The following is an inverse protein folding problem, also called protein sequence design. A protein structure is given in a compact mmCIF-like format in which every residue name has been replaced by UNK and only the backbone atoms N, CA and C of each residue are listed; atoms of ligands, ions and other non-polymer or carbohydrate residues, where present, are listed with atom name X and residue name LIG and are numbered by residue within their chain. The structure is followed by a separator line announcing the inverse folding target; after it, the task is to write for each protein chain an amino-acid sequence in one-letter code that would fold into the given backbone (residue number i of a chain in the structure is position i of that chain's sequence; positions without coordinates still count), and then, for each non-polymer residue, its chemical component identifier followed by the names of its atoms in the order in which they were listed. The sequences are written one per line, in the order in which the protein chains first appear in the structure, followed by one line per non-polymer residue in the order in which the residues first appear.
data_IF_399541484696
#
_entry.id   IF_399541484696
#
_cell.length_a   1.000
_cell.length_b   1.000
_cell.length_c   1.000
_cell.angle_alpha   90.00
_cell.angle_beta   90.00
_cell.angle_gamma   90.00
#
_symmetry.space_group_name_H-M   'P 1'
#
loop_
_entity.id
_entity.type
_entity.pdbx_description
1 polymer ?
#
# COMPACT_ATOMS: atom_id res chain seq x y z
N UNK A 1 4.69 -42.48 4.89
CA UNK A 1 3.80 -42.03 4.89
C UNK A 1 4.32 -40.56 3.92
N UNK A 2 5.48 -40.48 3.07
CA UNK A 2 6.23 -39.72 2.71
C UNK A 2 5.42 -39.71 0.98
N UNK A 3 5.43 -41.08 0.60
CA UNK A 3 4.96 -41.48 -0.73
C UNK A 3 3.35 -41.09 -0.64
N UNK A 4 3.03 -41.17 0.58
CA UNK A 4 1.09 -40.53 -0.15
C UNK A 4 1.19 -39.27 -0.63
N UNK A 5 2.10 -38.53 -0.19
CA UNK A 5 2.06 -36.85 -0.42
C UNK A 5 2.42 -36.52 -1.54
N UNK A 6 4.06 -36.98 -2.20
CA UNK A 6 4.28 -36.87 -2.91
C UNK A 6 3.24 -37.48 -4.46
N UNK A 7 2.27 -38.37 -4.18
CA UNK A 7 1.53 -39.10 -5.04
C UNK A 7 0.77 -37.89 -5.22
N UNK A 8 -0.10 -37.24 -4.18
CA UNK A 8 -0.79 -36.28 -4.17
C UNK A 8 -0.32 -34.66 -4.90
N UNK A 9 0.94 -34.15 -5.25
CA UNK A 9 1.46 -33.32 -5.94
C UNK A 9 1.36 -33.80 -7.42
N UNK A 10 2.19 -35.15 -7.65
CA UNK A 10 2.27 -35.28 -8.88
C UNK A 10 0.71 -35.69 -9.57
N UNK A 11 -0.43 -36.03 -9.09
CA UNK A 11 -1.73 -36.40 -9.50
C UNK A 11 -2.34 -35.01 -9.82
N UNK A 12 -1.79 -33.72 -8.91
CA UNK A 12 -2.49 -32.32 -9.15
C UNK A 12 -1.29 -31.91 -10.67
N UNK A 13 -0.26 -32.14 -11.04
CA UNK A 13 0.83 -32.02 -12.14
C UNK A 13 -0.19 -32.65 -12.69
N UNK A 14 -0.29 -33.87 -13.00
CA UNK A 14 -1.02 -34.38 -14.12
C UNK A 14 -2.67 -34.17 -14.35
N UNK A 15 -3.00 -33.97 -13.37
CA UNK A 15 -4.47 -33.46 -13.76
C UNK A 15 -4.93 -31.67 -14.24
N UNK A 16 -3.66 -31.18 -14.07
CA UNK A 16 -3.77 -29.70 -14.79
C UNK A 16 -3.31 -29.69 -16.06
N UNK A 17 -2.43 -30.55 -15.96
CA UNK A 17 -1.78 -31.32 -18.21
C UNK A 17 -2.90 -31.04 -18.56
N UNK A 18 -3.91 -31.76 -18.33
CA UNK A 18 -4.90 -32.57 -19.62
C UNK A 18 -6.06 -31.67 -19.32
N UNK A 19 -6.54 -30.55 -18.63
CA UNK A 19 -7.40 -29.55 -18.17
C UNK A 19 -7.51 -28.48 -19.11
N UNK A 20 -8.54 -28.82 -19.73
CA UNK A 20 -8.96 -27.66 -20.77
C UNK A 20 -8.89 -26.15 -20.55
N UNK A 21 -8.99 -25.21 -21.16
CA UNK A 21 -8.86 -23.66 -20.90
C UNK A 21 -10.12 -23.03 -20.45
N UNK A 22 -11.41 -23.62 -21.01
CA UNK A 22 -12.86 -23.31 -20.78
C UNK A 22 -12.90 -24.16 -19.37
N UNK A 23 -12.40 -25.10 -18.40
CA UNK A 23 -12.82 -25.32 -17.43
C UNK A 23 -11.73 -24.92 -16.38
N UNK A 24 -11.22 -24.21 -16.51
CA UNK A 24 -10.27 -23.47 -15.38
C UNK A 24 -11.05 -22.75 -14.33
N UNK A 25 -12.27 -21.72 -14.41
CA UNK A 25 -12.57 -21.25 -13.54
C UNK A 25 -13.46 -22.17 -12.66
N UNK A 26 -13.73 -23.62 -13.00
CA UNK A 26 -14.30 -24.73 -12.17
C UNK A 26 -13.47 -25.13 -11.30
N UNK A 27 -12.14 -25.21 -11.81
CA UNK A 27 -10.84 -26.00 -11.34
C UNK A 27 -10.22 -25.26 -10.09
N UNK A 28 -10.22 -23.52 -10.62
CA UNK A 28 -10.26 -22.79 -9.63
C UNK A 28 -10.80 -22.67 -8.36
N UNK A 29 -12.18 -22.62 -7.91
CA UNK A 29 -12.97 -22.80 -7.14
C UNK A 29 -13.09 -24.06 -6.27
N UNK A 30 -12.82 -25.36 -6.81
CA UNK A 30 -12.25 -26.64 -6.23
C UNK A 30 -11.15 -26.32 -5.39
N UNK A 31 -9.94 -25.93 -6.22
CA UNK A 31 -8.66 -25.85 -5.54
C UNK A 31 -8.55 -25.29 -4.08
N UNK A 32 -9.50 -24.46 -3.51
CA UNK A 32 -9.36 -24.00 -2.21
C UNK A 32 -9.63 -25.47 -1.55
N UNK A 33 -10.49 -26.21 -1.41
CA UNK A 33 -10.96 -27.57 -0.57
C UNK A 33 -10.07 -28.47 -0.34
N UNK A 34 -8.92 -28.71 -1.58
CA UNK A 34 -8.35 -29.37 -1.51
C UNK A 34 -6.81 -29.29 -0.60
N UNK A 35 -7.48 -29.31 0.77
CA UNK A 35 -6.33 -29.08 2.09
C UNK A 35 -4.78 -29.88 2.22
N UNK A 36 -5.21 -31.28 1.85
CA UNK A 36 -3.96 -32.22 1.49
C UNK A 36 -2.97 -31.51 0.66
N UNK A 37 -3.40 -30.89 -0.75
CA UNK A 37 -2.96 -30.52 -1.47
C UNK A 37 -1.97 -29.52 -0.54
N UNK A 38 -2.50 -28.53 -0.54
CA UNK A 38 -2.09 -26.97 -0.02
C UNK A 38 -0.69 -27.72 0.86
N UNK A 39 -0.89 -28.35 1.83
CA UNK A 39 -0.03 -29.02 2.69
C UNK A 39 0.77 -29.90 2.25
N UNK A 40 0.60 -30.63 0.88
CA UNK A 40 1.91 -30.80 0.59
C UNK A 40 2.95 -29.63 0.04
N UNK A 41 2.16 -29.36 -0.70
CA UNK A 41 2.91 -27.63 -1.67
C UNK A 41 3.70 -27.43 -0.87
N UNK A 42 3.24 -26.93 0.10
CA UNK A 42 4.00 -26.23 1.50
C UNK A 42 5.39 -27.11 1.95
N UNK A 43 5.18 -28.55 2.31
CA UNK A 43 6.55 -29.52 2.61
C UNK A 43 7.40 -29.50 1.25
N UNK A 44 6.61 -29.00 -0.16
CA UNK A 44 7.40 -29.37 -1.40
C UNK A 44 8.27 -27.88 -1.27
N UNK A 45 7.93 -27.20 -1.03
CA UNK A 45 8.76 -25.53 -1.00
C UNK A 45 9.41 -25.58 0.07
N UNK A 46 9.56 -25.92 1.19
CA UNK A 46 10.01 -26.21 2.31
C UNK A 46 11.94 -26.70 2.17
N UNK A 47 11.26 -28.08 0.90
CA UNK A 47 12.47 -28.78 0.43
C UNK A 47 13.24 -28.43 -0.45
N UNK A 48 14.80 -27.88 -0.62
CA UNK A 48 15.18 -27.13 -1.85
C UNK A 48 15.60 -28.31 -2.50
N UNK A 49 15.79 -29.28 -2.31
CA UNK A 49 16.18 -30.46 -2.78
C UNK A 49 15.07 -31.35 -3.85
N UNK A 50 13.62 -31.05 -3.58
CA UNK A 50 12.63 -31.84 -4.25
C UNK A 50 12.88 -31.72 -5.91
N UNK A 51 12.82 -32.92 -5.97
CA UNK A 51 12.59 -32.95 -7.83
C UNK A 51 11.45 -32.67 -8.22
N UNK A 52 10.28 -32.30 -7.06
CA UNK A 52 9.01 -31.95 -7.70
C UNK A 52 9.00 -30.65 -7.54
N UNK A 53 9.78 -29.59 -6.94
CA UNK A 53 10.01 -28.48 -6.87
C UNK A 53 9.75 -27.09 -7.84
N UNK A 54 10.61 -28.00 -9.32
CA UNK A 54 10.40 -27.11 -10.49
C UNK A 54 9.07 -27.46 -10.99
N UNK A 55 8.64 -28.23 -11.66
CA UNK A 55 7.02 -28.60 -11.70
C UNK A 55 5.95 -27.86 -10.99
N UNK A 56 6.22 -27.90 -9.81
CA UNK A 56 5.29 -27.48 -8.66
C UNK A 56 5.35 -25.84 -8.96
N UNK A 57 6.28 -24.77 -9.29
CA UNK A 57 6.84 -23.56 -9.51
C UNK A 57 6.33 -23.41 -10.78
N UNK A 58 6.66 -24.03 -11.77
CA UNK A 58 6.01 -23.65 -13.16
C UNK A 58 4.34 -23.43 -13.59
N UNK A 59 4.00 -24.53 -12.72
CA UNK A 59 2.46 -24.50 -12.43
C UNK A 59 1.93 -23.62 -11.63
N UNK A 60 2.48 -23.11 -10.51
CA UNK A 60 2.07 -22.12 -9.54
C UNK A 60 2.57 -20.82 -10.65
N UNK A 61 3.17 -20.50 -11.59
CA UNK A 61 3.75 -19.60 -12.32
C UNK A 61 2.42 -19.27 -13.37
N UNK A 62 2.28 -20.48 -14.05
CA UNK A 62 0.86 -20.35 -15.19
C UNK A 62 -0.39 -20.57 -14.45
N UNK A 63 -0.47 -20.64 -13.28
CA UNK A 63 -1.73 -20.16 -12.60
C UNK A 63 -1.50 -18.66 -12.42
N UNK A 64 -0.52 -18.02 -12.14
CA UNK A 64 -0.65 -16.99 -12.20
C UNK A 64 -1.10 -16.00 -13.00
N UNK A 65 -0.24 -16.51 -14.45
CA UNK A 65 -0.25 -16.44 -15.83
C UNK A 65 -1.85 -16.02 -16.56
N UNK A 66 -2.51 -17.02 -16.21
CA UNK A 66 -4.33 -17.50 -16.30
C UNK A 66 -4.83 -15.89 -16.12
N UNK A 67 -4.37 -15.18 -15.02
CA UNK A 67 -5.22 -14.06 -14.87
C UNK A 67 -6.29 -14.35 -14.20
N UNK A 68 -6.39 -15.35 -13.42
CA UNK A 68 -8.12 -15.88 -12.90
C UNK A 68 -7.65 -15.81 -11.13
N UNK A 69 -8.28 -14.44 -10.48
CA UNK A 69 -7.82 -14.52 -9.59
C UNK A 69 -7.89 -15.25 -7.97
N UNK A 70 -8.63 -16.16 -8.35
CA UNK A 70 -8.83 -17.79 -7.75
C UNK A 70 -7.43 -18.34 -7.74
N UNK A 71 -6.78 -18.56 -8.75
CA UNK A 71 -5.55 -18.97 -8.50
C UNK A 71 -4.20 -18.19 -8.62
N UNK A 72 -4.62 -16.91 -8.90
CA UNK A 72 -3.72 -15.95 -7.97
C UNK A 72 -3.43 -16.20 -6.86
N UNK A 73 -4.47 -16.34 -6.02
CA UNK A 73 -4.88 -15.99 -4.45
C UNK A 73 -4.05 -17.62 -4.36
N UNK A 74 -4.24 -18.45 -4.81
CA UNK A 74 -3.71 -19.75 -4.65
C UNK A 74 -2.26 -19.69 -4.78
N UNK A 75 -1.53 -18.82 -5.78
CA UNK A 75 0.26 -19.53 -5.88
C UNK A 75 0.40 -18.46 -4.81
N UNK A 76 -0.55 -16.71 -4.30
CA UNK A 76 0.18 -16.12 -3.54
C UNK A 76 0.27 -16.07 -1.68
N UNK A 77 -0.81 -17.31 -1.79
CA UNK A 77 -0.35 -17.94 -0.22
C UNK A 77 0.46 -18.59 0.16
N UNK A 78 1.63 -19.03 -0.98
CA UNK A 78 2.70 -19.44 -0.59
C UNK A 78 4.34 -18.79 -0.97
N UNK A 79 3.69 -17.10 -1.25
CA UNK A 79 4.63 -16.56 -0.88
C UNK A 79 5.35 -16.00 -0.04
N UNK A 80 5.18 -16.02 1.21
CA UNK A 80 6.16 -16.12 2.33
C UNK A 80 6.87 -16.73 2.43
N UNK A 81 6.65 -17.94 1.86
CA UNK A 81 7.69 -19.70 2.05
C UNK A 81 8.34 -19.38 0.90
N UNK A 82 8.07 -18.75 -0.24
CA UNK A 82 8.94 -18.97 -1.72
C UNK A 82 9.81 -17.92 -1.19
N UNK A 83 9.79 -16.61 -0.32
CA UNK A 83 10.83 -15.93 -0.04
C UNK A 83 11.64 -16.19 0.74
N UNK A 84 11.26 -17.10 1.85
CA UNK A 84 11.93 -17.27 2.83
C UNK A 84 13.04 -18.40 2.40
N UNK A 85 12.56 -19.16 1.34
CA UNK A 85 13.25 -20.23 0.36
C UNK A 85 14.50 -19.70 -0.20
N UNK A 86 13.91 -18.52 -1.28
CA UNK A 86 14.93 -18.04 -1.68
C UNK A 86 16.06 -17.33 -1.02
N UNK A 87 15.79 -16.53 0.07
CA UNK A 87 16.59 -16.01 0.99
C UNK A 87 18.02 -16.52 1.64
N UNK A 88 17.06 -18.25 2.16
CA UNK A 88 17.84 -18.63 2.82
C UNK A 88 19.00 -19.47 2.29
N UNK A 89 18.35 -19.84 0.93
CA UNK A 89 19.44 -20.60 -0.07
C UNK A 89 20.07 -19.92 -0.13
N UNK A 90 19.75 -18.08 -0.95
CA UNK A 90 20.58 -17.42 -0.52
C UNK A 90 21.77 -17.08 0.13
N UNK A 91 20.99 -16.98 0.95
CA UNK A 91 22.57 -16.87 2.37
C UNK A 91 23.38 -17.86 2.54
N UNK A 92 22.68 -18.88 2.45
CA UNK A 92 23.89 -20.48 2.74
C UNK A 92 24.85 -20.51 1.26
N UNK A 93 24.97 -19.79 0.16
CA UNK A 93 25.63 -19.65 -0.57
C UNK A 93 25.89 -21.04 -1.65
N UNK A 94 24.92 -21.58 -1.75
CA UNK A 94 24.38 -23.30 -2.00
C UNK A 94 24.41 -23.23 -3.65
N UNK A 95 25.17 -23.70 -4.51
CA UNK A 95 25.37 -23.45 -5.65
C UNK A 95 24.49 -25.02 -6.51
N UNK A 96 23.89 -25.38 -5.76
CA UNK A 96 22.82 -26.27 -6.25
C UNK A 96 21.43 -25.65 -5.93
N UNK A 97 21.65 -24.75 -6.07
CA UNK A 97 19.97 -24.23 -6.65
C UNK A 97 19.31 -24.49 -7.62
N UNK A 98 18.16 -24.97 -7.79
CA UNK A 98 17.96 -25.38 -9.15
C UNK A 98 17.09 -24.04 -9.87
N UNK A 99 16.96 -22.42 -8.68
CA UNK A 99 16.63 -21.32 -9.77
C UNK A 99 15.19 -21.03 -9.60
N UNK A 100 14.60 -21.94 -9.66
CA UNK A 100 12.96 -21.87 -10.35
C UNK A 100 12.12 -20.88 -9.07
N UNK A 101 12.67 -20.84 -8.02
CA UNK A 101 12.00 -20.54 -6.60
C UNK A 101 12.33 -18.51 -7.27
N UNK A 102 13.33 -18.58 -7.83
CA UNK A 102 13.99 -17.37 -7.90
C UNK A 102 13.22 -16.51 -9.11
N UNK A 103 13.22 -17.93 -10.30
CA UNK A 103 12.15 -17.74 -11.81
C UNK A 103 10.85 -17.50 -11.77
N UNK A 104 9.93 -17.88 -11.12
CA UNK A 104 8.55 -17.66 -10.12
C UNK A 104 8.50 -17.09 -9.51
N UNK A 105 9.50 -16.21 -8.67
CA UNK A 105 8.88 -14.88 -7.97
C UNK A 105 9.85 -13.72 -8.70
N UNK A 106 10.55 -14.08 -9.74
CA UNK A 106 10.92 -12.54 -11.09
C UNK A 106 9.58 -12.58 -12.02
N UNK A 107 9.02 -13.63 -12.21
CA UNK A 107 8.08 -13.87 -13.42
C UNK A 107 6.90 -13.31 -13.07
N UNK A 108 6.24 -13.27 -11.38
CA UNK A 108 5.22 -12.68 -10.77
C UNK A 108 4.99 -11.24 -10.77
N UNK A 109 6.64 -11.00 -10.68
CA UNK A 109 6.76 -9.34 -10.51
C UNK A 109 6.76 -8.55 -11.29
N UNK A 110 7.47 -9.53 -12.89
CA UNK A 110 7.06 -9.09 -14.01
C UNK A 110 5.45 -8.61 -14.68
N UNK A 111 4.82 -9.77 -14.16
CA UNK A 111 3.45 -9.57 -14.65
C UNK A 111 2.29 -8.50 -13.37
N UNK A 112 3.03 -8.76 -12.35
CA UNK A 112 2.50 -7.47 -11.37
C UNK A 112 2.77 -6.30 -11.53
N UNK A 113 4.30 -5.27 -12.11
CA UNK A 113 4.50 -4.17 -12.44
C UNK A 113 3.47 -3.34 -13.31
N UNK A 114 2.71 -4.58 -14.69
CA UNK A 114 2.10 -3.91 -15.85
C UNK A 114 0.73 -4.15 -15.34
N UNK A 115 0.19 -3.06 -15.80
CA UNK A 115 -1.74 -2.77 -15.47
C UNK A 115 -2.39 -3.72 -16.87
N UNK A 116 -3.76 -4.31 -16.52
CA UNK A 116 -4.38 -4.81 -17.39
C UNK A 116 -4.36 -4.01 -18.94
N UNK A 117 -3.95 -3.09 -19.02
CA UNK A 117 -3.56 -2.20 -19.97
C UNK A 117 -2.34 -2.26 -20.67
N UNK A 118 -1.33 -2.96 -20.33
CA UNK A 118 0.28 -2.97 -20.80
C UNK A 118 1.15 -2.04 -20.00
N UNK A 119 0.43 -0.84 -19.34
CA UNK A 119 1.22 0.05 -18.99
C UNK A 119 1.91 -0.44 -17.52
N UNK A 120 3.30 0.56 -17.62
CA UNK A 120 3.95 0.73 -15.59
C UNK A 120 2.37 0.75 -15.08
N UNK A 121 2.60 0.08 -13.94
CA UNK A 121 1.50 0.21 -13.01
C UNK A 121 2.59 1.07 -11.77
N UNK A 122 1.27 2.40 -11.90
CA UNK A 122 1.85 3.04 -10.87
C UNK A 122 0.93 3.22 -9.68
N UNK A 123 1.24 3.06 -8.20
CA UNK A 123 0.15 2.70 -7.16
C UNK A 123 0.55 4.36 -6.22
N UNK A 124 -0.79 5.02 -6.34
CA UNK A 124 -1.14 6.42 -5.91
C UNK A 124 -2.45 6.20 -5.06
N UNK A 125 -2.66 7.43 -3.94
CA UNK A 125 -3.74 7.89 -3.36
C UNK A 125 -3.81 9.39 -3.47
N UNK A 126 -4.59 10.00 -3.28
CA UNK A 126 -5.07 11.33 -2.68
C UNK A 126 -5.29 11.30 -1.53
N UNK A 127 -4.44 12.05 -1.07
CA UNK A 127 -4.55 12.51 0.60
C UNK A 127 -5.62 13.33 0.77
N UNK A 128 -6.65 12.76 1.92
CA UNK A 128 -7.62 13.68 2.09
C UNK A 128 -7.83 14.78 2.83
N UNK A 129 -8.57 16.16 2.91
CA UNK A 129 -8.73 17.25 2.76
C UNK A 129 -9.73 17.81 4.22
N UNK A 130 -9.54 18.00 4.93
CA UNK A 130 -11.10 18.35 5.76
C UNK A 130 -11.77 19.91 5.35
N UNK A 131 -10.59 20.40 4.38
CA UNK A 131 -10.82 21.81 3.94
C UNK A 131 -12.05 21.60 2.64
N UNK A 132 -12.09 19.86 2.17
CA UNK A 132 -13.02 20.02 1.10
C UNK A 132 -14.10 19.11 1.72
N UNK A 133 -15.33 19.06 1.10
CA UNK A 133 -16.08 18.18 1.07
C UNK A 133 -16.27 16.85 1.07
N UNK A 134 -16.55 15.96 1.54
CA UNK A 134 -16.18 14.38 1.48
C UNK A 134 -17.71 13.73 2.14
N UNK A 135 -17.68 12.59 2.01
CA UNK A 135 -18.79 11.54 2.18
C UNK A 135 -19.37 11.53 3.57
N UNK A 136 -18.74 12.05 4.37
CA UNK A 136 -18.13 11.80 6.22
C UNK A 136 -18.13 13.28 6.57
N UNK A 137 -18.11 14.63 5.90
CA UNK A 137 -18.05 15.91 6.42
C UNK A 137 -18.30 16.60 5.64
N UNK A 138 -18.91 18.25 5.85
CA UNK A 138 -18.69 19.19 5.76
C UNK A 138 -17.86 20.16 5.64
N UNK A 139 -16.93 20.98 5.23
CA UNK A 139 -15.67 21.57 5.89
C UNK A 139 -16.50 23.17 6.60
N UNK A 140 -17.76 23.70 6.45
CA UNK A 140 -18.65 24.55 6.92
C UNK A 140 -19.12 24.02 8.55
N UNK A 141 -18.73 22.82 8.49
CA UNK A 141 -18.99 22.57 10.23
C UNK A 141 -17.47 22.83 10.67
N UNK A 142 -16.56 22.61 10.45
CA UNK A 142 -15.47 22.51 11.01
C UNK A 142 -14.73 24.10 10.95
N UNK A 143 -15.12 24.66 12.16
CA UNK A 143 -14.58 26.31 12.17
C UNK A 143 -13.40 26.86 11.11
N UNK A 144 -13.27 28.32 10.95
CA UNK A 144 -12.54 29.21 10.10
C UNK A 144 -11.11 28.10 9.94
N UNK A 145 -10.48 27.82 11.22
CA UNK A 145 -9.66 27.57 11.41
C UNK A 145 -9.11 26.10 10.19
N UNK A 146 -9.72 25.60 9.67
CA UNK A 146 -9.92 24.54 8.74
C UNK A 146 -9.91 24.94 7.13
N UNK A 147 -10.11 26.20 7.04
CA UNK A 147 -10.38 26.64 5.81
C UNK A 147 -9.82 27.73 5.71
N UNK A 148 -7.85 27.64 6.17
CA UNK A 148 -7.18 29.15 5.76
C UNK A 148 -6.91 28.67 4.17
N UNK A 149 -6.74 29.63 3.52
CA UNK A 149 -5.47 29.95 2.42
C UNK A 149 -4.78 29.02 1.96
N UNK A 150 -4.18 28.80 2.65
CA UNK A 150 -3.08 27.54 3.32
C UNK A 150 -3.01 26.55 3.09
N UNK A 151 -4.62 26.04 4.15
CA UNK A 151 -4.95 24.74 4.00
C UNK A 151 -5.37 24.86 2.36
N UNK A 152 -6.26 25.18 1.58
CA UNK A 152 -6.52 25.09 0.85
C UNK A 152 -5.28 24.76 -0.72
N UNK A 153 -4.37 25.84 -0.45
CA UNK A 153 -3.59 25.87 -1.33
C UNK A 153 -2.08 24.52 -0.93
N UNK A 154 -2.19 24.34 0.20
CA UNK A 154 -1.17 23.19 0.73
C UNK A 154 -1.25 21.54 0.57
N UNK A 155 -3.06 21.72 0.09
CA UNK A 155 -3.36 20.04 0.42
C UNK A 155 -4.58 20.26 -0.84
N UNK A 156 -4.51 20.91 -1.54
CA UNK A 156 -5.91 20.49 -2.48
C UNK A 156 -5.64 19.18 -3.54
N UNK A 157 -6.18 18.34 -2.76
CA UNK A 157 -6.16 16.99 -2.98
C UNK A 157 -4.82 16.03 -4.33
N UNK A 158 -3.61 16.40 -3.46
CA UNK A 158 -2.55 16.24 -3.94
C UNK A 158 -2.62 14.82 -3.92
N UNK A 159 -2.36 14.57 -5.04
CA UNK A 159 -2.26 12.82 -5.61
C UNK A 159 -0.49 11.93 -5.34
N UNK A 160 -0.40 11.47 -4.40
CA UNK A 160 0.52 11.40 -4.09
C UNK A 160 1.13 9.60 -4.12
N UNK A 161 2.30 9.39 -5.29
CA UNK A 161 2.66 7.56 -5.59
C UNK A 161 3.56 7.11 -4.16
N UNK A 162 2.89 6.03 -3.94
CA UNK A 162 3.91 5.23 -2.74
C UNK A 162 4.39 3.77 -3.48
N UNK A 163 4.61 3.95 -4.84
CA UNK A 163 4.77 2.46 -4.92
C UNK A 163 4.80 2.61 -6.79
N UNK A 164 5.98 2.44 -7.49
CA UNK A 164 5.92 2.30 -8.82
C UNK A 164 6.41 4.03 -9.33
N UNK A 165 6.59 4.08 -10.39
CA UNK A 165 6.59 2.77 -11.64
C UNK A 165 7.68 1.78 -11.47
N UNK A 166 7.77 0.77 -11.66
CA UNK A 166 8.98 -0.13 -11.45
C UNK A 166 9.19 -0.79 -12.70
N UNK A 167 10.61 -0.68 -12.87
CA UNK A 167 11.00 -1.37 -14.33
C UNK A 167 10.90 -2.73 -13.96
N UNK A 168 11.16 -3.75 -15.30
CA UNK A 168 10.97 -5.04 -15.86
C UNK A 168 12.52 -5.27 -15.52
N UNK A 169 12.42 -7.09 -14.67
CA UNK A 169 13.96 -7.32 -14.60
C UNK A 169 13.72 -8.66 -15.10
N UNK A 170 14.97 -8.68 -15.94
CA UNK A 170 15.76 -10.58 -16.74
C UNK A 170 15.95 -11.32 -15.71
N UNK A 171 16.54 -10.63 -14.38
CA UNK A 171 17.33 -11.68 -13.50
C UNK A 171 17.40 -10.22 -11.91
N UNK A 172 17.48 -11.79 -10.96
CA UNK A 172 17.60 -11.37 -9.39
C UNK A 172 18.77 -10.85 -9.21
N UNK A 173 19.35 -9.59 -8.70
CA UNK A 173 20.62 -9.20 -8.70
C UNK A 173 20.49 -9.14 -6.62
N UNK A 174 21.96 -8.97 -6.50
CA UNK A 174 21.89 -8.37 -4.79
C UNK A 174 21.10 -6.76 -4.70
N UNK A 175 21.17 -5.99 -5.52
CA UNK A 175 20.61 -4.80 -5.77
C UNK A 175 19.40 -4.44 -5.94
N UNK A 176 18.62 -5.07 -6.58
CA UNK A 176 17.59 -5.16 -7.13
C UNK A 176 16.58 -6.38 -6.44
N UNK A 177 16.99 -7.09 -5.79
CA UNK A 177 16.30 -8.05 -5.23
C UNK A 177 15.04 -8.01 -4.12
N UNK A 178 15.36 -6.85 -3.05
CA UNK A 178 14.63 -6.34 -2.00
C UNK A 178 13.23 -5.60 -2.51
N UNK A 179 13.89 -4.94 -3.82
CA UNK A 179 13.17 -3.77 -4.62
C UNK A 179 11.85 -4.88 -5.30
N UNK A 180 11.77 -5.60 -5.96
CA UNK A 180 10.81 -6.59 -6.02
C UNK A 180 10.80 -7.67 -5.17
N UNK A 181 11.16 -8.22 -3.85
CA UNK A 181 10.58 -8.99 -2.83
C UNK A 181 9.22 -7.69 -2.26
N UNK A 182 10.09 -6.57 -1.87
CA UNK A 182 9.21 -5.54 -1.02
C UNK A 182 7.96 -5.58 -2.37
N UNK A 183 7.89 -5.32 -3.61
CA UNK A 183 7.11 -5.40 -4.37
C UNK A 183 6.21 -6.28 -4.19
N UNK A 184 6.46 -7.65 -4.23
CA UNK A 184 5.57 -8.91 -4.24
C UNK A 184 4.77 -9.10 -3.02
N UNK A 185 5.48 -8.70 -1.93
CA UNK A 185 4.95 -8.49 -0.56
C UNK A 185 4.14 -7.30 -0.69
N UNK A 186 3.91 -6.71 -1.05
CA UNK A 186 3.34 -5.08 -1.31
C UNK A 186 1.63 -5.96 -2.22
N UNK A 187 1.79 -6.52 -2.92
CA UNK A 187 0.53 -7.46 -3.63
C UNK A 187 -0.15 -8.32 -2.50
N UNK A 188 0.90 -9.22 -2.14
CA UNK A 188 0.26 -10.22 -0.89
C UNK A 188 -0.21 -9.13 0.06
N UNK A 189 0.12 -7.76 0.86
CA UNK A 189 -0.77 -6.85 1.20
C UNK A 189 -2.09 -6.68 0.81
N UNK A 190 -2.06 -6.72 -0.80
CA UNK A 190 -3.38 -6.00 -1.04
C UNK A 190 -4.77 -7.13 -1.23
N UNK A 191 -3.95 -8.56 -1.01
CA UNK A 191 -5.16 -9.66 -0.85
C UNK A 191 -5.03 -10.53 0.51
N UNK A 192 -4.82 -10.09 1.84
CA UNK A 192 -4.87 -10.20 3.02
C UNK A 192 -5.97 -10.88 3.67
N UNK A 193 -7.25 -10.28 3.21
CA UNK A 193 -8.28 -10.88 3.38
C UNK A 193 -8.74 -12.37 2.77
N UNK A 194 -8.20 -12.66 1.88
CA UNK A 194 -8.46 -13.47 1.02
C UNK A 194 -7.45 -14.52 1.26
N UNK A 195 -6.30 -14.11 2.23
CA UNK A 195 -5.40 -15.69 2.46
C UNK A 195 -5.74 -16.35 3.73
N UNK A 196 -5.89 -17.48 3.69
CA UNK A 196 -5.94 -18.76 4.48
C UNK A 196 -5.20 -18.38 5.88
N UNK A 197 -5.36 -18.78 7.09
CA UNK A 197 -4.78 -18.90 8.04
C UNK A 197 -3.34 -18.82 8.36
N UNK A 198 -3.39 -20.53 7.40
CA UNK A 198 -1.86 -21.18 7.17
C UNK A 198 -0.94 -20.12 6.94
N UNK A 199 -1.46 -19.35 5.69
CA UNK A 199 -0.36 -18.71 4.91
C UNK A 199 -0.01 -17.11 6.17
N UNK A 200 -1.00 -16.57 6.84
CA UNK A 200 -0.59 -15.66 8.05
C UNK A 200 -0.07 -16.19 8.79
N UNK A 201 0.22 -17.36 8.58
CA UNK A 201 1.30 -18.31 10.11
C UNK A 201 2.25 -18.52 9.46
N UNK A 202 2.35 -18.91 8.65
CA UNK A 202 3.71 -18.91 7.75
C UNK A 202 4.20 -17.29 7.56
N UNK A 203 3.78 -16.32 7.29
CA UNK A 203 4.15 -15.14 7.70
C UNK A 203 4.48 -14.68 8.67
N UNK A 204 3.97 -15.07 9.61
CA UNK A 204 4.38 -14.29 10.75
C UNK A 204 5.68 -15.28 11.05
N UNK A 205 6.02 -16.46 10.96
CA UNK A 205 6.99 -17.29 11.36
C UNK A 205 8.22 -17.14 10.32
N UNK A 206 7.77 -16.74 9.34
CA UNK A 206 9.33 -16.01 8.01
C UNK A 206 9.90 -14.75 8.59
N UNK A 207 8.53 -13.82 8.99
CA UNK A 207 9.14 -12.42 9.26
C UNK A 207 9.77 -12.59 10.44
N UNK A 208 9.82 -12.87 11.68
CA UNK A 208 10.03 -13.52 12.94
C UNK A 208 11.68 -14.01 11.71
N UNK A 209 11.98 -15.35 11.42
CA UNK A 209 12.70 -15.72 11.16
C UNK A 209 14.02 -14.79 10.25
N UNK A 210 13.74 -14.22 9.36
CA UNK A 210 14.17 -13.35 8.65
C UNK A 210 15.05 -12.16 9.11
N UNK A 211 13.89 -12.05 10.13
CA UNK A 211 14.77 -10.64 11.13
C UNK A 211 15.54 -10.83 12.18
N UNK A 212 16.26 -11.97 12.75
CA UNK A 212 16.56 -12.48 13.70
C UNK A 212 17.78 -14.03 13.34
N UNK A 213 17.43 -13.83 12.32
CA UNK A 213 18.57 -14.83 11.18
C UNK A 213 20.14 -14.45 11.32
N UNK A 214 21.05 -15.37 12.65
CA UNK A 214 22.42 -14.56 12.00
C UNK A 214 22.73 -13.32 13.05
N UNK A 215 21.37 -13.37 13.68
CA UNK A 215 21.71 -12.77 15.52
C UNK A 215 21.34 -13.73 16.34
N UNK A 216 21.93 -12.85 17.71
CA UNK A 216 22.03 -14.06 18.86
C UNK A 216 20.17 -14.43 19.36
N UNK A 217 19.47 -13.57 19.07
CA UNK A 217 17.52 -13.33 19.07
C UNK A 217 17.73 -14.87 18.68
N UNK A 218 18.12 -15.38 17.67
CA UNK A 218 17.73 -16.77 16.89
C UNK A 218 17.86 -18.02 17.80
N UNK A 219 18.94 -18.04 18.60
CA UNK A 219 19.06 -18.74 19.63
C UNK A 219 18.10 -19.06 20.62
N UNK A 220 17.33 -17.95 21.46
CA UNK A 220 16.20 -17.32 21.80
C UNK A 220 15.16 -17.96 21.35
N UNK A 221 14.79 -17.68 20.03
CA UNK A 221 13.82 -18.24 19.20
C UNK A 221 14.02 -19.76 19.29
N UNK A 222 15.18 -20.55 19.06
CA UNK A 222 15.46 -21.90 18.68
C UNK A 222 14.65 -22.00 16.98
N UNK A 223 15.38 -21.38 16.12
CA UNK A 223 14.79 -21.54 14.62
C UNK A 223 16.37 -22.09 14.36
N UNK A 224 16.21 -23.36 13.86
CA UNK A 224 16.97 -23.94 12.87
C UNK A 224 17.01 -23.44 11.33
N UNK A 225 18.48 -23.95 11.01
CA UNK A 225 18.48 -24.00 9.83
C UNK A 225 19.76 -22.76 9.69
N UNK A 226 19.59 -22.19 8.89
CA UNK A 226 21.02 -21.08 8.37
C UNK A 226 21.56 -20.09 9.67
N UNK A 227 22.48 -19.69 10.03
CA UNK A 227 22.45 -19.01 10.86
C UNK A 227 23.99 -17.46 10.14
N UNK A 228 23.29 -17.02 9.35
CA UNK A 228 23.91 -16.00 7.96
C UNK A 228 22.82 -14.81 8.09
N UNK A 229 23.54 -13.71 8.94
CA UNK A 229 22.29 -12.41 8.67
C UNK A 229 22.10 -12.33 7.23
N UNK A 230 20.83 -12.36 7.26
CA UNK A 230 20.20 -11.62 5.89
C UNK A 230 20.01 -10.23 5.71
N UNK A 231 20.48 -9.63 4.80
CA UNK A 231 20.22 -8.26 4.70
C UNK A 231 19.24 -7.87 4.65
N UNK A 232 18.32 -6.99 4.99
CA UNK A 232 16.91 -6.53 4.60
C UNK A 232 16.61 -5.31 4.51
N UNK A 233 15.49 -4.93 3.65
CA UNK A 233 15.52 -3.47 3.51
C UNK A 233 14.65 -2.63 4.27
N UNK A 234 14.60 -1.20 5.01
CA UNK A 234 13.56 -1.02 5.58
C UNK A 234 12.15 -0.69 4.95
N UNK A 235 11.86 -1.05 3.01
CA UNK A 235 10.70 -0.60 3.16
C UNK A 235 9.76 -2.19 2.80
N UNK A 236 11.14 -3.32 2.88
CA UNK A 236 10.82 -4.27 3.14
C UNK A 236 10.02 -4.88 4.49
N UNK A 237 10.75 -4.55 5.46
CA UNK A 237 10.26 -4.71 6.88
C UNK A 237 8.91 -3.71 7.22
N UNK A 238 8.77 -2.35 6.73
CA UNK A 238 7.56 -2.42 6.34
C UNK A 238 6.59 -3.06 5.52
N UNK A 239 6.40 -3.39 5.09
CA UNK A 239 5.33 -4.12 4.33
C UNK A 239 5.32 -5.41 5.22
N UNK A 240 5.88 -6.47 5.69
CA UNK A 240 6.42 -7.20 6.79
C UNK A 240 5.04 -6.25 7.95
N UNK A 241 5.16 -5.39 7.88
CA UNK A 241 4.35 -4.62 9.13
C UNK A 241 2.61 -4.96 9.17
N UNK A 242 2.44 -4.34 7.68
CA UNK A 242 1.54 -4.64 7.58
C UNK A 242 0.12 -5.84 7.36
N UNK A 243 1.53 -6.78 7.31
CA UNK A 243 0.87 -8.17 7.46
C UNK A 243 0.62 -9.07 8.37
N UNK A 244 1.63 -8.42 9.25
CA UNK A 244 2.19 -8.33 10.85
C UNK A 244 0.66 -7.90 11.52
N UNK A 245 0.49 -6.58 11.33
CA UNK A 245 -0.50 -6.40 11.91
C UNK A 245 -2.08 -6.60 11.66
N UNK A 246 -2.16 -7.17 10.54
CA UNK A 246 -3.60 -7.71 10.00
C UNK A 246 -3.85 -8.87 10.78
N UNK A 247 -2.57 -9.88 10.71
CA UNK A 247 -2.31 -11.12 11.68
C UNK A 247 -2.75 -11.04 12.97
N UNK A 248 -2.50 -10.06 13.74
CA UNK A 248 -3.20 -9.56 15.41
C UNK A 248 -4.39 -9.60 15.18
N UNK A 249 -5.29 -8.94 13.77
CA UNK A 249 -6.66 -9.30 14.34
C UNK A 249 -7.57 -10.09 14.09
N UNK A 250 -6.90 -11.48 13.14
CA UNK A 250 -7.37 -12.25 12.68
C UNK A 250 -7.25 -13.52 12.50
N UNK A 251 -6.62 -13.77 14.31
CA UNK A 251 -7.07 -14.86 15.64
C UNK A 251 -5.17 -15.68 15.31
N UNK A 252 -4.18 -15.16 14.80
CA UNK A 252 -2.70 -15.41 14.86
C UNK A 252 -1.66 -14.21 15.81
N UNK A 253 -2.50 -14.13 16.90
CA UNK A 253 -2.42 -12.98 18.35
C UNK A 253 -0.35 -13.71 18.60
N UNK A 254 -0.06 -14.54 18.77
CA UNK A 254 1.03 -15.16 19.92
C UNK A 254 2.06 -14.95 18.54
N UNK A 255 1.93 -15.48 17.28
CA UNK A 255 2.57 -15.58 15.85
C UNK A 255 3.12 -13.71 15.86
N UNK A 256 2.07 -13.11 15.73
CA UNK A 256 1.91 -11.56 15.33
C UNK A 256 3.06 -11.13 16.47
N UNK A 257 2.81 -11.29 17.53
CA UNK A 257 3.06 -10.72 18.60
C UNK A 257 4.97 -10.85 18.68
N UNK A 258 5.13 -12.30 18.50
CA UNK A 258 6.87 -12.84 18.18
C UNK A 258 7.17 -12.17 16.79
N UNK A 259 6.62 -11.96 15.81
CA UNK A 259 7.26 -11.51 14.75
C UNK A 259 7.46 -9.68 14.33
N UNK A 260 6.53 -9.30 15.76
CA UNK A 260 6.28 -7.94 15.78
C UNK A 260 7.97 -7.37 16.56
N UNK A 261 7.95 -8.13 18.00
CA UNK A 261 8.74 -7.66 19.03
C UNK A 261 10.69 -8.61 18.03
N UNK A 262 10.73 -9.33 17.28
CA UNK A 262 12.12 -9.48 16.57
C UNK A 262 11.83 -8.48 15.56
N UNK A 263 11.01 -7.81 14.82
CA UNK A 263 11.07 -6.63 13.70
C UNK A 263 11.73 -5.69 14.65
N UNK A 264 11.33 -5.05 15.80
CA UNK A 264 11.33 -3.92 16.12
C UNK A 264 12.91 -4.41 16.89
N UNK A 265 13.08 -5.39 17.36
CA UNK A 265 15.15 -5.88 17.86
C UNK A 265 15.32 -5.82 16.37
N UNK A 266 15.29 -5.81 15.58
CA UNK A 266 15.98 -5.93 14.26
C UNK A 266 16.54 -4.57 13.67
N UNK A 267 14.91 -3.60 13.33
CA UNK A 267 14.84 -2.11 12.85
C UNK A 267 15.86 -1.29 14.72
N UNK A 268 16.33 -1.90 15.83
CA UNK A 268 16.86 -0.99 16.08
C UNK A 268 18.24 -1.46 16.49
N UNK A 269 18.78 -2.63 15.43
CA UNK A 269 20.14 -3.05 15.73
C UNK A 269 20.10 -2.42 14.02
N UNK A 270 19.83 -2.27 13.20
CA UNK A 270 19.88 -2.02 11.73
C UNK A 270 19.66 -0.28 11.60
N UNK A 271 19.09 -0.04 13.04
CA UNK A 271 18.69 1.65 12.79
C UNK A 271 17.88 2.26 11.65
N UNK A 272 16.79 1.22 11.46
CA UNK A 272 15.70 2.03 10.56
C UNK A 272 14.68 2.65 11.20
N UNK A 273 14.22 3.89 10.84
CA UNK A 273 13.42 4.47 11.79
C UNK A 273 11.73 4.14 11.15
N UNK A 274 11.89 3.80 10.21
CA UNK A 274 9.95 3.63 9.40
C UNK A 274 9.67 2.39 10.42
N UNK A 275 10.42 0.72 9.99
CA UNK A 275 10.17 0.15 10.41
C UNK A 275 9.36 -0.01 11.77
N UNK A 276 10.65 0.51 12.66
CA UNK A 276 10.57 0.97 14.12
C UNK A 276 9.59 2.12 14.64
N UNK A 277 9.30 3.11 13.88
CA UNK A 277 8.39 3.49 14.00
C UNK A 277 6.96 3.09 13.79
N UNK A 278 6.65 2.47 12.66
CA UNK A 278 5.53 1.55 12.94
C UNK A 278 5.11 0.72 13.45
N UNK A 279 6.17 -0.12 14.17
CA UNK A 279 6.30 -1.33 14.91
C UNK A 279 5.98 -0.88 16.02
N UNK A 280 6.98 0.49 16.42
CA UNK A 280 5.76 0.89 17.91
C UNK A 280 4.72 1.83 18.02
N UNK A 281 4.43 2.10 16.75
CA UNK A 281 2.63 2.93 17.08
C UNK A 281 1.80 1.72 16.52
N UNK A 282 2.52 -0.01 15.77
CA UNK A 282 1.62 -0.81 16.40
C UNK A 282 1.18 -1.60 17.73
N UNK A 283 2.76 -1.36 18.55
CA UNK A 283 2.71 -2.01 19.66
C UNK A 283 1.84 -1.01 20.75
N UNK A 284 1.72 -0.02 20.37
CA UNK A 284 1.37 0.97 21.28
C UNK A 284 -0.45 1.28 21.00
N UNK A 285 -0.66 0.59 19.75
CA UNK A 285 -2.19 0.75 19.64
C UNK A 285 -3.12 -0.90 20.06
N UNK A 286 -2.13 -2.09 20.07
CA UNK A 286 -2.44 -3.27 20.92
C UNK A 286 -3.70 -3.15 21.77
N UNK A 287 -4.05 -3.93 21.72
CA UNK A 287 -5.48 -4.21 23.59
C UNK A 287 -4.22 -4.75 24.22
N UNK A 288 -4.77 -5.48 25.18
CA UNK A 288 -4.14 -5.78 26.34
C UNK A 288 -3.94 -6.97 26.60
N UNK A 289 -4.35 -7.70 25.11
CA UNK A 289 -4.38 -9.00 25.52
C UNK A 289 -5.36 -9.37 23.81
N UNK A 290 -5.02 -10.83 23.20
CA UNK A 290 -6.17 -11.60 22.27
C UNK A 290 -7.62 -10.89 21.97
N UNK A 291 -8.15 -10.64 21.01
CA UNK A 291 -9.76 -9.97 21.10
C UNK A 291 -10.25 -11.18 20.94
N UNK A 292 -11.18 -11.67 21.95
CA UNK A 292 -11.47 -13.13 22.21
C UNK A 292 -13.23 -12.61 21.41
N UNK A 293 -13.01 -13.59 20.78
CA UNK A 293 -14.24 -13.49 19.67
C UNK A 293 -15.53 -13.51 20.89
N UNK A 294 -16.28 -12.50 21.50
CA UNK A 294 -17.32 -12.88 21.65
C UNK A 294 -18.69 -12.77 20.94
N UNK A 295 -19.50 -13.23 21.22
CA UNK A 295 -21.02 -13.59 19.96
C UNK A 295 -21.61 -11.89 20.34
N UNK A 296 -20.95 -10.77 21.31
CA UNK A 296 -21.59 -9.89 21.45
C UNK A 296 -20.56 -8.78 20.74
N UNK A 297 -20.80 -8.41 19.73
CA UNK A 297 -19.50 -7.67 19.05
C UNK A 297 -19.38 -6.52 19.68
N UNK A 298 -17.73 -6.49 20.87
CA UNK A 298 -17.20 -5.73 21.15
C UNK A 298 -16.56 -4.62 19.81
N UNK A 299 -16.96 -3.86 19.36
CA UNK A 299 -16.82 -3.25 18.52
C UNK A 299 -14.88 -2.57 18.53
N UNK A 300 -14.34 -3.26 17.83
CA UNK A 300 -12.90 -2.89 17.99
C UNK A 300 -12.49 -1.61 17.95
N UNK A 301 -13.20 -0.64 17.05
CA UNK A 301 -13.17 0.46 17.19
C UNK A 301 -14.35 1.45 17.92
N UNK A 302 -13.65 2.07 18.89
CA UNK A 302 -14.23 2.95 20.02
C UNK A 302 -14.47 4.01 19.17
N UNK A 303 -15.11 4.35 18.23
CA UNK A 303 -15.92 6.01 17.46
C UNK A 303 -15.86 6.50 18.50
N UNK A 304 -15.54 7.15 19.20
CA UNK A 304 -16.19 8.85 19.92
C UNK A 304 -17.05 9.63 18.58
N UNK A 305 -17.84 9.58 18.16
CA UNK A 305 -19.09 10.56 17.34
C UNK A 305 -18.73 11.89 18.28
N UNK A 306 -17.84 12.45 18.16
CA UNK A 306 -18.19 14.30 18.68
C UNK A 306 -19.02 14.42 18.19
N UNK A 307 -19.95 14.73 18.68
CA UNK A 307 -21.46 15.17 18.29
C UNK A 307 -21.16 16.76 17.18
N UNK A 308 -21.63 16.53 16.32
CA UNK A 308 -21.52 17.76 15.06
C UNK A 308 -22.71 18.45 15.16
N UNK A 309 -22.87 19.34 16.79
CA UNK A 309 -23.70 20.27 16.48
C UNK A 309 -23.60 21.01 15.50
N UNK A 310 -25.12 21.47 14.78
CA UNK A 310 -25.38 22.04 13.54
C UNK A 310 -25.08 23.88 13.57
N UNK A 311 -23.79 24.40 14.06
CA UNK A 311 -23.80 25.79 14.19
C UNK A 311 -23.32 26.29 12.54
N UNK A 312 -24.24 26.17 11.86
CA UNK A 312 -23.94 27.01 10.45
C UNK A 312 -23.37 28.79 11.10
N UNK A 313 -22.20 29.00 10.60
CA UNK A 313 -21.66 30.55 11.39
C UNK A 313 -21.89 31.19 9.97
N UNK A 314 -22.91 31.72 10.78
CA UNK A 314 -23.63 32.98 9.71
C UNK A 314 -22.73 33.79 9.24
N UNK A 315 -21.22 33.88 9.34
CA UNK A 315 -20.66 34.76 9.28
C UNK A 315 -19.75 34.81 8.21
N UNK A 316 -19.70 33.31 7.12
CA UNK A 316 -18.84 33.08 6.03
C UNK A 316 -19.02 33.57 4.64
N UNK A 317 -20.11 34.56 4.84
CA UNK A 317 -20.22 35.47 2.93
C UNK A 317 -19.30 36.87 3.33
N UNK A 318 -18.23 36.77 2.32
CA UNK A 318 -17.30 37.22 2.20
C UNK A 318 -17.69 38.17 0.76
N UNK A 319 -17.69 39.71 0.78
CA UNK A 319 -17.95 40.57 -0.19
C UNK A 319 -17.66 39.49 -1.65
N UNK A 320 -16.44 39.08 -1.60
CA UNK A 320 -16.06 38.13 -2.72
C UNK A 320 -16.82 37.75 -3.31
N UNK A 321 -18.10 36.52 -2.46
CA UNK A 321 -18.74 35.70 -2.70
C UNK A 321 -19.96 36.35 -3.85
N UNK A 322 -20.27 37.50 -3.56
CA UNK A 322 -21.18 38.31 -4.12
C UNK A 322 -21.08 39.14 -5.20
N UNK A 323 -19.95 39.09 -5.61
CA UNK A 323 -19.24 40.10 -6.68
C UNK A 323 -19.39 38.87 -8.11
N UNK A 324 -19.27 37.41 -7.49
CA UNK A 324 -19.05 36.63 -8.76
C UNK A 324 -20.24 36.43 -9.69
N UNK A 325 -21.59 36.33 -8.04
CA UNK A 325 -23.20 36.29 -9.54
C UNK A 325 -23.50 37.19 -9.95
N UNK A 326 -23.22 38.52 -9.70
CA UNK A 326 -23.50 39.26 -10.37
C UNK A 326 -23.69 39.87 -11.97
N UNK A 327 -22.54 39.44 -12.43
CA UNK A 327 -22.69 39.27 -14.41
C UNK A 327 -22.95 38.75 -15.10
N UNK A 328 -24.31 38.16 -15.08
CA UNK A 328 -24.60 37.51 -16.54
C UNK A 328 -26.26 37.61 -16.12
N UNK A 329 -26.56 38.93 -16.52
CA UNK A 329 -27.94 38.86 -17.56
C UNK A 329 -27.52 39.79 -18.89
N UNK A 330 -28.26 39.21 -19.56
CA UNK A 330 -27.65 39.90 -21.45
C UNK A 330 -28.74 40.73 -21.39
N UNK A 331 -28.66 41.90 -21.94
CA UNK A 331 -30.08 42.75 -21.95
C UNK A 331 -30.54 42.53 -23.89
N UNK A 332 -32.20 42.52 -23.34
CA UNK A 332 -32.90 42.77 -25.07
C UNK A 332 -34.06 43.54 -24.74
N UNK A 333 -34.65 44.20 -25.02
CA UNK A 333 -36.00 44.87 -24.60
C UNK A 333 -37.13 44.33 -25.21
N UNK A 334 -38.06 44.75 -24.75
CA UNK A 334 -39.69 45.27 -25.28
C UNK A 334 -40.16 46.00 -24.51
N UNK A 335 -41.31 47.04 -25.29
CA UNK A 335 -42.26 47.78 -25.40
C UNK A 335 -43.24 47.48 -24.76
N UNK A 336 -43.94 48.58 -23.74
CA UNK A 336 -44.85 48.93 -23.35
C UNK A 336 -46.08 47.93 -22.94
N UNK A 337 -47.29 47.65 -21.78
CA UNK A 337 -48.58 48.26 -21.44
C UNK A 337 -48.44 48.16 -20.07
N UNK A 338 -49.15 49.15 -19.61
CA UNK A 338 -49.35 49.27 -17.87
C UNK A 338 -50.41 48.43 -17.88
N UNK A 339 -50.44 48.01 -16.98
CA UNK A 339 -51.62 47.86 -15.41
C UNK A 339 -51.33 46.38 -14.29
N UNK A 340 -51.02 47.08 -13.23
CA UNK A 340 -49.94 46.36 -11.96
C UNK A 340 -51.31 45.94 -11.00
N UNK A 341 -50.92 44.34 -11.03
CA UNK A 341 -51.94 43.27 -10.17
C UNK A 341 -50.66 42.77 -9.04
N UNK A 342 -50.86 42.58 -7.69
CA UNK A 342 -50.32 42.29 -6.70
C UNK A 342 -49.57 40.23 -7.14
N UNK A 343 -48.31 40.64 -6.62
CA UNK A 343 -47.37 39.30 -6.66
C UNK A 343 -46.59 39.45 -5.38
N UNK A 344 -47.13 38.10 -4.43
CA UNK A 344 -46.29 37.42 -3.30
C UNK A 344 -45.43 36.36 -3.98
N UNK A 345 -43.87 36.77 -3.60
CA UNK A 345 -42.27 36.35 -4.40
C UNK A 345 -42.51 34.79 -3.42
N UNK A 346 -42.59 33.83 -3.87
CA UNK A 346 -42.47 32.18 -3.25
C UNK A 346 -41.03 31.75 -3.77
N UNK A 347 -40.51 31.78 -2.70
CA UNK A 347 -39.27 30.27 -2.60
C UNK A 347 -38.87 29.09 -2.82
N UNK A 348 -38.38 28.73 -4.16
CA UNK A 348 -39.22 27.34 -4.64
C UNK A 348 -38.49 26.37 -3.41
N UNK A 349 -38.50 25.26 -2.74
CA UNK A 349 -37.73 24.30 -2.31
C UNK A 349 -37.52 23.34 -3.24
N UNK A 350 -36.20 22.98 -3.30
CA UNK A 350 -35.99 21.70 -4.41
C UNK A 350 -35.23 21.05 -3.32
N UNK A 351 -36.35 19.70 -3.21
CA UNK A 351 -36.02 18.17 -2.80
C UNK A 351 -35.33 17.00 -3.75
N UNK A 352 -34.57 16.53 -3.65
CA UNK A 352 -33.98 15.81 -4.64
C UNK A 352 -33.15 14.18 -3.70
N UNK A 353 -34.58 13.33 -3.15
CA UNK A 353 -34.12 12.15 -2.64
C UNK A 353 -34.65 11.19 -4.18
N UNK A 354 -34.37 9.92 -4.92
CA UNK A 354 -34.84 9.21 -5.20
C UNK A 354 -34.58 8.79 -6.68
N UNK A 355 -34.02 7.73 -7.08
CA UNK A 355 -33.60 6.14 -7.61
C UNK A 355 -34.49 6.19 -8.72
N UNK A 356 -34.02 5.30 -9.71
CA UNK A 356 -34.12 4.25 -10.89
C UNK A 356 -35.19 4.01 -11.76
N UNK A 357 -34.93 3.76 -13.22
CA UNK A 357 -35.70 3.15 -14.09
C UNK A 357 -35.91 3.41 -15.55
N UNK A 358 -35.12 2.42 -16.42
CA UNK A 358 -34.76 2.20 -17.87
C UNK A 358 -35.88 2.17 -18.64
N UNK A 359 -35.28 3.09 -19.60
CA UNK A 359 -35.26 2.46 -21.24
C UNK A 359 -35.54 3.02 -22.34
N UNK A 360 -34.64 2.88 -23.15
CA UNK A 360 -34.84 2.93 -24.88
C UNK A 360 -35.14 3.91 -25.87
N UNK A 361 -34.70 4.30 -27.06
CA UNK A 361 -34.71 4.85 -28.26
C UNK A 361 -34.65 5.62 -29.21
N UNK A 362 -33.31 4.98 -29.74
CA UNK A 362 -33.15 5.99 -31.23
C UNK A 362 -32.85 7.36 -31.52
N UNK A 363 -31.84 8.08 -32.00
CA UNK A 363 -32.73 8.64 -33.65
C UNK A 363 -31.76 10.03 -34.24
N UNK A 364 -30.05 9.75 -34.41
CA UNK A 364 -29.16 10.58 -35.40
C UNK A 364 -29.43 11.79 -35.47
N UNK A 365 -28.36 12.21 -36.41
CA UNK A 365 -27.42 13.02 -36.80
C UNK A 365 -26.56 14.34 -36.04
N UNK A 366 -25.48 14.30 -36.13
CA UNK A 366 -24.87 14.39 -37.40
C UNK A 366 -23.94 15.71 -37.89
N UNK A 367 -22.77 16.48 -37.72
CA UNK A 367 -22.03 16.76 -38.47
C UNK A 367 -20.19 16.94 -37.82
N UNK A 368 -19.68 16.48 -38.96
CA UNK A 368 -18.20 16.45 -39.14
C UNK A 368 -17.91 18.17 -39.88
N UNK A 369 -16.86 18.81 -39.40
CA UNK A 369 -15.60 19.29 -39.92
C UNK A 369 -14.54 19.73 -39.04
N UNK A 370 -13.51 19.88 -39.23
CA UNK A 370 -12.83 19.79 -40.50
C UNK A 370 -11.21 20.11 -39.82
N UNK A 371 -10.18 19.12 -40.72
CA UNK A 371 -8.88 19.91 -40.09
C UNK A 371 -8.68 21.26 -40.35
N UNK A 372 -7.28 21.52 -39.46
CA UNK A 372 -5.61 21.66 -40.77
C UNK A 372 -5.31 22.48 -39.17
N UNK A 373 -4.18 22.27 -38.73
CA UNK A 373 -2.84 22.44 -39.20
C UNK A 373 -1.74 21.91 -38.87
N UNK A 374 -0.66 21.24 -38.83
CA UNK A 374 0.31 20.85 -37.92
C UNK A 374 1.87 21.71 -38.67
N UNK A 375 2.64 22.67 -37.80
CA UNK A 375 3.85 22.96 -38.63
C UNK A 375 5.16 23.06 -37.16
N UNK A 376 5.71 21.96 -37.33
CA UNK A 376 7.07 21.66 -37.23
C UNK A 376 7.89 23.31 -36.76
N UNK A 377 8.84 23.03 -35.81
CA UNK A 377 10.26 24.00 -35.79
C UNK A 377 10.74 23.60 -34.46
N UNK A 378 11.96 22.60 -33.64
CA UNK A 378 13.29 22.80 -33.50
C UNK A 378 13.78 23.82 -33.19
N UNK A 379 14.50 23.50 -31.99
CA UNK A 379 15.44 22.57 -31.58
C UNK A 379 16.59 23.03 -31.22
N UNK A 380 16.87 23.78 -30.38
CA UNK A 380 18.54 24.47 -30.27
C UNK A 380 18.87 24.56 -28.24
N UNK A 381 19.76 23.91 -28.52
CA UNK A 381 20.72 23.80 -27.44
C UNK A 381 21.96 24.73 -27.44
N UNK A 382 22.09 25.10 -26.67
CA UNK A 382 23.45 25.78 -25.82
C UNK A 382 24.34 26.07 -24.62
N UNK A 383 24.91 25.63 -24.17
CA UNK A 383 26.34 25.32 -23.04
C UNK A 383 26.87 26.37 -22.77
N UNK A 384 26.97 26.88 -21.55
CA UNK A 384 27.66 27.49 -20.73
C UNK A 384 28.99 28.52 -21.64
N UNK A 385 29.07 29.73 -21.09
CA UNK A 385 30.70 30.36 -20.60
C UNK A 385 30.36 31.49 -19.05
N UNK A 386 31.36 31.16 -18.03
CA UNK A 386 31.51 32.29 -17.51
C UNK A 386 32.71 33.56 -17.73
N UNK A 387 32.79 34.51 -17.44
CA UNK A 387 33.64 35.27 -16.68
C UNK A 387 33.24 35.98 -15.44
N UNK A 388 33.92 35.89 -13.88
CA UNK A 388 34.92 36.68 -13.18
C UNK A 388 34.38 38.30 -12.99
N UNK A 389 33.96 38.53 -12.01
CA UNK A 389 34.02 39.76 -10.94
C UNK A 389 34.40 41.15 -11.43
N UNK A 390 33.65 41.94 -10.65
CA UNK A 390 34.07 43.06 -9.81
C UNK A 390 33.02 43.46 -9.01
N UNK A 391 33.04 44.40 -7.59
CA UNK A 391 32.40 44.10 -6.62
C UNK A 391 31.54 45.32 -6.48
N UNK A 392 30.61 45.46 -5.61
CA UNK A 392 30.53 46.26 -4.95
C UNK A 392 28.75 46.06 -3.67
N UNK A 393 28.82 46.07 -2.56
CA UNK A 393 27.31 46.58 -1.71
C UNK A 393 26.35 45.22 -0.97
N UNK A 394 26.94 44.80 -0.20
CA UNK A 394 26.17 44.39 1.21
C UNK A 394 25.43 45.12 1.93
N UNK A 395 23.93 44.71 2.61
CA UNK A 395 24.01 44.28 4.03
C UNK A 395 23.28 43.36 4.19
N UNK A 396 24.21 42.11 5.05
CA UNK A 396 24.17 41.23 5.96
C UNK A 396 22.25 41.23 6.30
N UNK A 397 21.61 40.37 6.30
CA UNK A 397 20.23 39.76 7.10
C UNK A 397 20.75 38.87 8.20
N UNK A 398 20.98 38.81 9.18
CA UNK A 398 21.04 38.53 10.69
C UNK A 398 20.75 37.36 10.85
N UNK A 399 21.77 36.56 10.93
CA UNK A 399 20.89 34.89 11.36
C UNK A 399 20.87 34.98 12.81
N UNK A 400 19.90 34.43 13.54
CA UNK A 400 19.13 33.97 14.51
C UNK A 400 20.03 33.29 15.68
N UNK A 401 20.49 33.05 16.56
CA UNK A 401 21.53 32.06 17.26
C UNK A 401 20.59 31.00 17.91
N UNK A 402 20.74 29.59 18.15
CA UNK A 402 20.82 28.79 18.87
C UNK A 402 20.28 28.71 20.08
N UNK A 403 18.89 28.60 20.57
CA UNK A 403 18.56 28.55 22.20
C UNK A 403 18.88 27.12 22.39
N UNK A 404 20.33 26.66 22.88
CA UNK A 404 20.76 25.81 23.65
C UNK A 404 21.83 26.12 24.33
N UNK A 405 21.93 26.98 25.52
CA UNK A 405 22.60 27.28 26.50
C UNK A 405 21.66 27.62 27.75
N UNK A 406 21.19 27.04 28.48
CA UNK A 406 20.15 26.92 29.82
C UNK A 406 19.70 25.87 30.01
N UNK A 407 20.84 24.49 30.20
CA UNK A 407 20.15 23.66 31.11
C UNK A 407 21.66 22.81 31.47
N UNK A 408 22.58 23.51 31.77
CA UNK A 408 24.07 22.89 32.20
C UNK A 408 24.38 24.26 33.53
N UNK A 409 23.75 24.32 34.54
CA UNK A 409 24.10 24.84 35.84
C UNK A 409 22.84 23.93 36.95
N UNK A 410 23.33 22.65 37.53
CA UNK A 410 22.86 22.36 39.02
C UNK A 410 23.25 20.94 38.64
N UNK A 411 24.36 20.54 39.47
CA UNK A 411 24.52 19.35 40.72
C UNK A 411 25.90 19.22 40.67
N UNK A 412 26.11 19.92 41.84
CA UNK A 412 27.51 19.83 42.59
C UNK A 412 27.05 18.52 43.19
N UNK A 413 28.37 17.13 43.01
CA UNK A 413 28.37 16.45 44.25
C UNK A 413 30.14 15.95 44.71
N UNK A 414 30.13 16.36 45.51
CA UNK A 414 31.92 16.10 45.93
C UNK A 414 32.08 14.66 46.59
N UNK A 415 33.29 14.26 46.43
CA UNK A 415 33.76 13.24 46.77
C UNK A 415 34.73 12.29 46.21
N UNK A 416 35.74 12.33 45.71
CA UNK A 416 37.07 11.79 45.23
C UNK A 416 37.44 11.38 46.45
N UNK A 417 38.33 10.34 46.85
CA UNK A 417 39.26 10.03 47.80
C UNK A 417 39.93 8.17 47.05
N UNK A 418 41.27 8.29 47.17
CA UNK A 418 41.98 7.54 46.72
C UNK A 418 42.02 6.25 46.45
N UNK A 419 42.64 5.55 45.63
CA UNK A 419 44.20 4.93 45.22
C UNK A 419 44.52 5.55 43.91
#
# INVERSE_FOLDING_TARGET
MFTSEKGVVEEWLSEFKTLPETSLPNYATNLKDKSSLVSSLYKVIQEPQSELLEPVCHQLFEFYRSGEEQLLQFTLQFLPELIWCYLAVSASRNVHSSGCIEALLLGVYNLEIVDKQGHSKVLSFTIPSLSKPSVYHEPSSIGSMALTESALSQHGLSKVVYSGPHPQREMLTAQNRFEVLTFLLLCYNAALTYMPSVSLQSLCQICSRICVCGYPRQHVRKYKGISSRIPVSSGFMVQMLTGIYFAFYNGEWDLAQKALDDIIYRAQLELYPEPLLVANAIKASLPHGPMKSNKEGTRCIQVEITPTSSRISRNAVTSMSIRGHRWKRHEQPDNNNDTTELGILVIPEISVTNVAGERTGNGEKGRTLGEIDAQHIQGVQETATDPRTESKGLPEIRRQKSVRKMMEDGINSPGRVQF
#
